data_IF_580721863236
#
_entry.id   IF_580721863236
#
_cell.length_a   1.000
_cell.length_b   1.000
_cell.length_c   1.000
_cell.angle_alpha   90.00
_cell.angle_beta   90.00
_cell.angle_gamma   90.00
#
_symmetry.space_group_name_H-M   'P 1'
#
loop_
_entity.id
_entity.type
_entity.pdbx_description
1 polymer ?
#
# COMPACT_ATOMS: atom_id res chain seq x y z
N UNK A 1 -6.90 -3.17 18.22
CA UNK A 1 -6.62 -2.57 16.85
C UNK A 1 -5.18 -3.31 16.54
N UNK A 2 -5.24 -4.67 16.60
CA UNK A 2 -3.81 -5.40 16.41
C UNK A 2 -3.11 -5.11 15.25
N UNK A 3 -3.24 -4.14 14.18
CA UNK A 3 -2.70 -3.84 12.54
C UNK A 3 -1.22 -2.94 13.04
N UNK A 4 -1.34 -2.12 14.05
CA UNK A 4 -0.20 -1.10 14.01
C UNK A 4 0.85 -1.94 14.73
N UNK A 5 0.91 -3.49 15.98
CA UNK A 5 1.82 -4.66 16.04
C UNK A 5 2.17 -5.30 14.67
N UNK A 6 1.34 -5.23 13.91
CA UNK A 6 1.91 -6.28 12.65
C UNK A 6 2.90 -5.49 11.77
N UNK A 7 2.33 -3.95 11.80
CA UNK A 7 2.77 -3.35 10.79
C UNK A 7 4.67 -3.14 11.22
N UNK A 8 4.49 -2.98 12.64
CA UNK A 8 5.79 -2.67 13.27
C UNK A 8 6.76 -4.07 12.75
N UNK A 9 6.19 -5.37 13.00
CA UNK A 9 6.72 -6.03 12.54
C UNK A 9 7.04 -6.41 11.36
N UNK A 10 6.17 -6.14 9.95
CA UNK A 10 6.36 -6.07 9.11
C UNK A 10 8.15 -5.02 8.54
N UNK A 11 7.79 -4.05 9.19
CA UNK A 11 9.00 -3.13 8.98
C UNK A 11 9.98 -3.51 9.48
N UNK A 12 10.26 -4.47 10.74
CA UNK A 12 11.40 -4.50 11.48
C UNK A 12 11.90 -5.96 10.69
N UNK A 13 10.86 -6.58 9.81
CA UNK A 13 11.64 -7.50 8.67
C UNK A 13 11.91 -7.41 7.45
N UNK A 14 11.53 -6.17 7.07
CA UNK A 14 12.23 -5.51 6.16
C UNK A 14 13.32 -4.86 5.59
N UNK A 15 13.73 -4.01 7.23
CA UNK A 15 15.12 -3.32 7.75
C UNK A 15 16.12 -4.81 7.41
N UNK A 16 15.76 -5.77 8.01
CA UNK A 16 16.78 -7.27 7.94
C UNK A 16 16.69 -7.57 6.19
N UNK A 17 16.61 -6.78 5.31
CA UNK A 17 16.83 -7.53 3.91
C UNK A 17 15.37 -8.28 3.37
N UNK A 18 14.37 -8.27 3.63
CA UNK A 18 13.23 -8.70 3.50
C UNK A 18 12.39 -8.08 2.43
N UNK A 19 12.98 -7.74 1.16
CA UNK A 19 12.61 -7.18 0.09
C UNK A 19 10.93 -7.96 -0.25
N UNK A 20 11.23 -9.60 -0.42
CA UNK A 20 10.23 -10.01 -0.44
C UNK A 20 9.22 -10.03 0.14
N UNK A 21 8.80 -9.32 1.30
CA UNK A 21 8.24 -9.07 1.97
C UNK A 21 6.92 -8.37 1.67
N UNK A 22 7.00 -6.73 0.66
CA UNK A 22 6.24 -6.09 0.12
C UNK A 22 5.39 -7.17 -1.62
N UNK A 23 6.07 -8.15 -1.61
CA UNK A 23 5.27 -9.08 -2.77
C UNK A 23 4.61 -10.28 -1.95
N UNK A 24 4.55 -10.68 -1.12
CA UNK A 24 3.60 -11.46 -0.22
C UNK A 24 2.35 -11.47 -0.49
N UNK A 25 1.84 -10.22 -0.25
CA UNK A 25 0.90 -10.07 -0.45
C UNK A 25 0.11 -10.00 -1.77
N UNK A 26 1.08 -9.84 -3.12
CA UNK A 26 0.88 -10.02 -4.56
C UNK A 26 0.65 -11.32 -5.01
N UNK A 27 1.97 -12.16 -4.27
CA UNK A 27 1.45 -13.42 -4.27
C UNK A 27 0.81 -14.10 -4.08
N UNK A 28 -0.05 -13.95 -3.15
CA UNK A 28 -1.13 -14.62 -1.97
C UNK A 28 -2.43 -14.16 -2.63
N UNK A 29 -2.70 -12.63 -3.23
CA UNK A 29 -3.87 -12.56 -3.91
C UNK A 29 -3.67 -13.05 -5.78
N UNK A 30 -2.44 -13.59 -6.04
CA UNK A 30 -2.32 -14.05 -7.31
C UNK A 30 -2.65 -15.08 -7.22
N UNK A 31 -2.85 -16.32 -6.13
CA UNK A 31 -3.20 -17.56 -5.92
C UNK A 31 -4.22 -18.08 -5.53
N UNK A 32 -5.06 -16.95 -5.75
CA UNK A 32 -6.31 -16.92 -5.38
C UNK A 32 -7.33 -16.24 -6.23
N UNK A 33 -6.75 -15.44 -7.24
CA UNK A 33 -7.16 -14.57 -8.62
C UNK A 33 -8.46 -14.94 -8.92
N UNK A 34 -8.55 -16.58 -9.63
CA UNK A 34 -9.33 -17.11 -10.48
C UNK A 34 -10.38 -17.77 -9.90
N UNK A 35 -10.45 -17.12 -8.10
CA UNK A 35 -11.74 -17.32 -7.64
C UNK A 35 -12.30 -15.96 -7.32
N UNK A 36 -12.04 -14.76 -8.20
CA UNK A 36 -13.03 -13.66 -7.48
C UNK A 36 -12.79 -12.80 -9.10
N UNK A 37 -13.90 -12.25 -9.46
CA UNK A 37 -13.73 -11.12 -10.41
C UNK A 37 -13.13 -9.78 -9.91
N UNK A 38 -13.25 -9.48 -8.76
CA UNK A 38 -12.92 -8.19 -7.73
C UNK A 38 -12.19 -8.51 -6.48
N UNK A 39 -11.19 -8.04 -5.79
CA UNK A 39 -10.59 -7.92 -4.45
C UNK A 39 -10.48 -6.81 -3.94
N UNK A 40 -10.98 -6.18 -3.27
CA UNK A 40 -10.81 -5.13 -2.44
C UNK A 40 -10.04 -4.96 -1.50
N UNK A 41 -8.81 -4.05 -1.66
CA UNK A 41 -7.79 -3.96 0.13
C UNK A 41 -8.23 -2.61 0.40
N UNK A 42 -8.39 -2.81 1.77
CA UNK A 42 -8.72 -1.59 2.44
C UNK A 42 -7.00 -1.18 3.47
N UNK A 43 -6.19 -0.89 3.34
CA UNK A 43 -5.26 -0.31 3.33
C UNK A 43 -5.70 0.83 5.20
N UNK A 44 -4.39 0.63 5.92
CA UNK A 44 -4.74 2.11 7.53
C UNK A 44 -4.17 3.19 6.38
N UNK A 45 -5.02 4.44 6.90
CA UNK A 45 -4.15 5.62 6.02
C UNK A 45 -2.70 6.41 6.24
N UNK A 46 -1.96 5.22 6.75
CA UNK A 46 -0.65 5.54 6.84
C UNK A 46 0.07 4.42 6.02
N UNK A 47 1.35 5.58 5.48
CA UNK A 47 1.79 5.06 4.24
C UNK A 47 3.02 3.80 4.50
N UNK A 48 2.73 3.11 5.82
CA UNK A 48 3.84 2.39 6.33
C UNK A 48 3.81 1.04 5.83
N UNK A 49 4.36 -0.29 6.12
CA UNK A 49 4.63 -1.02 5.50
C UNK A 49 3.76 -1.97 4.82
N UNK A 50 2.70 -2.04 5.61
CA UNK A 50 0.98 -3.04 4.99
C UNK A 50 0.67 -1.87 3.69
N UNK A 51 0.31 -0.41 3.73
CA UNK A 51 -0.18 0.16 3.06
C UNK A 51 0.94 -0.13 1.49
N UNK A 52 2.02 -0.34 1.69
CA UNK A 52 3.45 -0.43 0.19
C UNK A 52 2.96 -1.43 -0.01
N UNK A 53 2.48 -2.70 0.74
CA UNK A 53 2.50 -4.47 0.00
C UNK A 53 1.23 -4.13 -0.66
N UNK A 54 0.00 -3.39 -0.10
CA UNK A 54 -1.20 -3.08 -0.88
C UNK A 54 -0.86 -2.40 -2.23
N UNK A 55 -0.21 -1.16 -2.24
CA UNK A 55 0.22 -0.70 -3.11
C UNK A 55 0.69 -1.54 -4.37
N UNK A 56 1.69 -2.16 -3.54
CA UNK A 56 2.55 -2.99 -4.46
C UNK A 56 1.30 -3.92 -5.34
N UNK A 57 0.28 -4.40 -4.37
CA UNK A 57 -0.09 -5.57 -4.96
C UNK A 57 -1.78 -5.42 -5.83
N UNK A 58 -1.73 -3.97 -5.59
CA UNK A 58 -3.01 -3.61 -6.60
C UNK A 58 -2.89 -2.95 -7.82
N UNK A 59 -4.05 -3.16 -8.60
CA UNK A 59 -4.08 -2.21 -9.88
C UNK A 59 -4.37 -1.34 -10.33
N UNK A 60 -5.05 -1.29 -9.37
CA UNK A 60 -6.24 0.02 -9.49
C UNK A 60 -5.90 1.10 -8.02
N UNK A 61 -6.37 2.29 -7.84
CA UNK A 61 -6.98 2.97 -6.72
C UNK A 61 -7.50 3.72 -6.91
N UNK A 62 -8.55 3.66 -5.92
CA UNK A 62 -9.75 4.40 -5.61
C UNK A 62 -9.75 5.19 -4.35
N UNK A 63 -9.70 6.51 -4.72
CA UNK A 63 -9.16 7.31 -3.57
C UNK A 63 -10.56 8.54 -3.26
N UNK A 64 -11.70 8.09 -2.22
CA UNK A 64 -12.65 9.08 -2.40
C UNK A 64 -12.11 10.50 -1.97
N UNK A 65 -12.63 11.60 -2.35
CA UNK A 65 -12.45 13.11 -1.92
C UNK A 65 -13.80 13.74 -1.27
N UNK A 66 -13.61 14.11 -0.20
CA UNK A 66 -14.45 14.58 0.19
C UNK A 66 -14.93 16.20 -0.10
N UNK A 67 -16.14 16.36 -0.43
CA UNK A 67 -16.55 18.15 -1.11
C UNK A 67 -16.09 18.97 -0.66
N UNK A 68 -15.55 19.13 0.70
CA UNK A 68 -15.31 19.85 1.14
C UNK A 68 -13.37 21.10 0.60
N UNK A 69 -13.87 22.38 0.25
CA UNK A 69 -12.29 22.62 -0.31
C UNK A 69 -10.99 22.72 1.17
N UNK A 70 -11.64 22.64 1.98
CA UNK A 70 -10.12 22.18 3.29
C UNK A 70 -10.03 21.04 2.65
N UNK A 71 -10.67 20.13 3.10
CA UNK A 71 -10.44 18.60 2.87
C UNK A 71 -9.61 17.97 1.40
N UNK A 72 -10.22 19.16 0.41
CA UNK A 72 -9.53 18.31 -1.33
C UNK A 72 -7.95 19.32 -1.23
N UNK A 73 -7.45 19.60 -0.44
CA UNK A 73 -6.01 20.11 -0.27
C UNK A 73 -5.03 19.00 0.82
N UNK A 74 -5.98 18.34 1.76
CA UNK A 74 -5.23 17.56 2.52
C UNK A 74 -5.63 15.92 1.80
N UNK A 75 -6.37 15.88 0.77
CA UNK A 75 -5.97 14.63 -0.32
C UNK A 75 -5.36 14.84 -1.12
N UNK A 76 -5.16 16.15 -1.71
CA UNK A 76 -3.58 16.77 -3.01
C UNK A 76 -2.46 16.38 -2.10
N UNK A 77 -2.09 16.64 -1.08
CA UNK A 77 -0.91 16.91 0.02
C UNK A 77 -0.79 14.99 0.11
N UNK A 78 -1.59 14.08 0.24
CA UNK A 78 -1.62 13.12 0.24
C UNK A 78 -1.49 12.17 -1.16
N UNK A 79 -1.81 12.62 -1.56
CA UNK A 79 -1.68 12.12 -3.41
C UNK A 79 -0.12 12.20 -3.83
N UNK A 80 0.41 13.71 -3.68
CA UNK A 80 2.13 13.94 -3.68
C UNK A 80 2.70 13.23 -3.25
N UNK A 81 2.62 12.92 -1.39
CA UNK A 81 3.08 11.87 -0.72
C UNK A 81 3.23 10.70 -1.05
N UNK A 82 2.22 10.17 -1.75
CA UNK A 82 1.97 8.64 -2.45
C UNK A 82 2.76 8.67 -3.51
N UNK A 83 2.66 9.70 -4.46
CA UNK A 83 3.74 9.69 -5.80
C UNK A 83 5.04 9.78 -5.45
N UNK A 84 5.40 10.34 -4.44
CA UNK A 84 6.66 9.91 -4.37
C UNK A 84 7.53 8.58 -3.95
N UNK A 85 6.37 8.58 -2.87
CA UNK A 85 6.67 7.53 -2.11
C UNK A 85 6.72 5.98 -3.11
N UNK A 86 5.64 5.83 -4.11
CA UNK A 86 5.89 5.24 -5.54
C UNK A 86 6.79 5.22 -6.16
N UNK A 87 7.51 6.33 -6.99
CA UNK A 87 8.37 6.56 -7.59
C UNK A 87 9.79 6.37 -6.34
N UNK A 88 10.17 6.33 -5.40
CA UNK A 88 10.92 6.06 -4.76
C UNK A 88 11.29 4.28 -4.99
N UNK A 89 9.93 3.71 -4.78
CA UNK A 89 10.07 2.41 -4.70
C UNK A 89 10.25 1.97 -6.35
N UNK A 90 9.76 2.03 -7.38
CA UNK A 90 10.09 1.79 -8.10
C UNK A 90 11.44 1.88 -8.85
N UNK A 91 12.32 3.17 -8.14
CA UNK A 91 13.89 3.25 -8.49
C UNK A 91 14.53 2.19 -7.52
N UNK A 92 13.92 1.84 -6.96
CA UNK A 92 14.68 0.80 -6.18
C UNK A 92 14.54 -0.79 -6.58
N UNK A 93 14.23 -0.99 -7.76
CA UNK A 93 14.16 -2.16 -8.42
C UNK A 93 13.03 -3.45 -7.26
N UNK A 94 12.00 -2.49 -6.91
CA UNK A 94 10.94 -3.47 -6.59
C UNK A 94 9.77 -3.17 -7.27
N UNK A 95 9.62 -2.91 -8.46
CA UNK A 95 8.42 -3.26 -9.62
C UNK A 95 8.06 -4.24 -10.71
#
# INVERSE_FOLDING_TARGET
LNLFQSEYEISARMARGGSRLLDRLAQGIASISDQFDVIVLDPPPALGAISLSVLRAANALIIPVPPTVMDFSSTASFLTMLDETLTQLASRDLA
#
